data_IF_571930416804
#
_entry.id   IF_571930416804
#
_cell.length_a   1.000
_cell.length_b   1.000
_cell.length_c   1.000
_cell.angle_alpha   90.00
_cell.angle_beta   90.00
_cell.angle_gamma   90.00
#
_symmetry.space_group_name_H-M   'P 1'
#
loop_
_entity.id
_entity.type
_entity.pdbx_description
1 polymer ?
#
# COMPACT_ATOMS: atom_id res chain seq x y z
N UNK A 1 -12.85 -17.00 -5.85
CA UNK A 1 -13.76 -16.36 -5.12
C UNK A 1 -14.83 -17.35 -4.37
N UNK A 2 -15.09 -18.57 -3.89
CA UNK A 2 -15.93 -19.12 -3.50
C UNK A 2 -15.63 -19.70 -2.29
N UNK A 3 -16.73 -19.03 -1.25
CA UNK A 3 -17.07 -19.03 0.44
C UNK A 3 -16.96 -17.09 0.82
N UNK A 4 -17.60 -16.52 0.37
CA UNK A 4 -17.82 -15.61 0.39
C UNK A 4 -19.04 -15.27 1.24
N UNK A 5 -19.56 -14.42 2.80
CA UNK A 5 -20.94 -14.54 3.07
C UNK A 5 -21.28 -13.44 2.33
N UNK A 6 -22.78 -13.36 2.35
CA UNK A 6 -23.69 -12.56 1.71
C UNK A 6 -23.17 -11.11 2.51
N UNK A 7 -23.03 -9.91 1.18
CA UNK A 7 -22.91 -8.69 1.82
C UNK A 7 -21.17 -8.40 2.13
N UNK A 8 -20.46 -8.78 1.55
CA UNK A 8 -18.41 -9.00 1.20
C UNK A 8 -18.61 -7.66 1.86
N UNK A 9 -17.98 -7.15 2.87
CA UNK A 9 -17.04 -5.68 3.24
C UNK A 9 -15.64 -5.63 2.63
N UNK A 10 -15.59 -4.45 1.64
CA UNK A 10 -13.88 -4.14 0.91
C UNK A 10 -13.53 -3.42 1.76
N UNK A 11 -12.25 -2.16 0.62
CA UNK A 11 -11.83 -1.37 0.88
C UNK A 11 -11.62 -0.76 -0.24
N UNK A 12 -11.44 -0.16 -1.17
CA UNK A 12 -11.39 0.50 -2.12
C UNK A 12 -9.99 0.67 -2.94
N UNK A 13 -9.06 0.57 -1.71
CA UNK A 13 -7.93 0.35 -2.47
C UNK A 13 -6.73 1.14 -1.50
N UNK A 14 -6.10 2.20 -1.31
CA UNK A 14 -5.47 3.16 -0.62
C UNK A 14 -5.76 3.47 0.65
N UNK A 15 -5.27 3.00 1.50
CA UNK A 15 -5.39 3.70 3.02
C UNK A 15 -4.05 4.79 3.29
N UNK A 16 -4.88 5.31 4.64
CA UNK A 16 -3.53 6.39 4.90
C UNK A 16 -2.09 6.17 5.54
N UNK A 17 -1.47 6.94 4.73
CA UNK A 17 0.08 6.53 4.92
C UNK A 17 0.17 7.65 6.58
N UNK A 18 1.62 6.73 7.35
CA UNK A 18 1.81 7.22 8.38
C UNK A 18 3.03 8.23 8.02
N UNK A 19 3.49 8.97 9.08
CA UNK A 19 4.55 9.73 8.53
C UNK A 19 5.57 9.36 8.60
N UNK A 20 6.08 8.24 8.50
CA UNK A 20 7.03 7.97 8.00
C UNK A 20 7.64 7.11 6.95
N UNK A 21 6.22 6.57 6.46
CA UNK A 21 6.02 5.76 4.90
C UNK A 21 5.60 7.06 3.85
N UNK A 22 5.35 8.60 4.37
CA UNK A 22 5.25 9.32 3.55
C UNK A 22 6.88 10.28 3.47
N UNK A 23 7.57 9.97 4.57
CA UNK A 23 9.22 10.84 4.66
C UNK A 23 9.96 9.78 3.38
N UNK A 24 9.97 8.54 3.96
CA UNK A 24 10.66 7.42 3.36
C UNK A 24 10.42 7.95 1.43
N UNK A 25 8.96 7.68 1.12
CA UNK A 25 8.83 8.19 -0.04
C UNK A 25 9.74 8.88 -0.69
N UNK A 26 9.37 10.48 -0.01
CA UNK A 26 10.29 11.80 -0.46
C UNK A 26 11.76 11.26 -0.15
N UNK A 27 12.11 10.87 0.52
CA UNK A 27 13.56 10.31 0.28
C UNK A 27 14.18 9.14 -0.75
N UNK A 28 13.30 8.36 -1.23
CA UNK A 28 13.80 7.42 -2.29
C UNK A 28 13.44 8.41 -3.60
N UNK A 29 12.25 8.95 -3.54
CA UNK A 29 12.46 9.96 -4.87
C UNK A 29 13.41 11.07 -4.66
N UNK A 30 14.42 11.16 -4.13
CA UNK A 30 15.40 12.20 -4.04
C UNK A 30 16.81 11.38 -3.95
N UNK A 31 16.44 9.86 -4.06
CA UNK A 31 18.08 9.29 -4.53
C UNK A 31 18.77 9.00 -2.45
N UNK A 32 18.01 9.20 -1.48
CA UNK A 32 18.23 9.89 -0.30
C UNK A 32 18.53 8.91 0.35
N UNK A 33 18.10 7.57 0.09
CA UNK A 33 17.60 6.03 0.66
C UNK A 33 17.49 4.92 -0.68
N UNK A 34 17.94 3.72 0.04
CA UNK A 34 18.04 2.63 -1.01
C UNK A 34 16.53 2.04 -1.19
N UNK A 35 16.53 1.68 -2.29
CA UNK A 35 15.11 1.10 -2.31
C UNK A 35 14.70 -0.07 -1.62
N UNK A 36 15.43 -1.22 -0.92
CA UNK A 36 15.50 -1.61 0.02
C UNK A 36 15.26 -1.56 1.18
N UNK A 37 15.89 -0.06 1.11
CA UNK A 37 15.24 0.43 2.83
C UNK A 37 14.20 1.12 2.84
N UNK A 38 13.55 1.63 1.54
CA UNK A 38 12.16 2.12 1.30
C UNK A 38 11.17 1.08 1.41
N UNK A 39 11.42 -0.39 0.73
CA UNK A 39 10.43 -1.45 0.86
C UNK A 39 10.66 -1.81 2.24
N UNK A 40 11.50 -2.32 2.70
CA UNK A 40 11.34 -2.28 4.10
C UNK A 40 10.04 -1.31 5.31
N UNK A 41 10.11 -0.18 4.92
CA UNK A 41 9.60 0.80 5.59
C UNK A 41 7.90 0.37 5.18
N UNK A 42 7.61 0.01 4.26
CA UNK A 42 6.69 0.24 3.08
C UNK A 42 6.02 -1.31 3.37
N UNK A 43 6.82 -2.51 3.79
CA UNK A 43 6.41 -3.44 4.55
C UNK A 43 6.26 -3.71 5.23
N UNK A 44 6.55 -3.21 6.61
CA UNK A 44 5.89 -2.66 7.87
C UNK A 44 4.36 -2.24 7.71
N UNK A 45 4.20 -1.11 7.53
CA UNK A 45 3.17 -0.53 6.76
C UNK A 45 1.79 -1.21 5.94
N UNK A 46 2.11 -1.88 4.90
CA UNK A 46 1.12 -2.99 4.41
C UNK A 46 0.79 -4.05 5.54
N UNK A 47 1.52 -4.49 6.69
CA UNK A 47 1.29 -5.18 7.79
C UNK A 47 0.19 -4.82 8.48
N UNK A 48 0.83 -3.30 8.93
CA UNK A 48 -0.20 -2.66 9.58
C UNK A 48 -1.67 -2.64 8.92
N UNK A 49 -1.86 -2.13 7.74
CA UNK A 49 -3.10 -1.86 7.24
C UNK A 49 -3.98 -3.51 6.93
N UNK A 50 -3.15 -4.08 6.84
CA UNK A 50 -3.60 -5.45 6.99
C UNK A 50 -4.30 -5.98 8.17
N UNK A 51 -3.29 -6.02 9.39
CA UNK A 51 -3.85 -6.21 10.52
C UNK A 51 -5.16 -5.41 11.41
N UNK A 52 -5.34 -4.21 10.59
CA UNK A 52 -6.62 -3.40 10.89
C UNK A 52 -7.73 -3.16 10.24
N UNK A 53 -7.23 -4.04 8.99
CA UNK A 53 -8.51 -4.48 8.28
C UNK A 53 -9.19 -6.10 9.09
N UNK A 54 -8.36 -6.73 9.04
CA UNK A 54 -8.61 -7.93 9.96
C UNK A 54 -9.58 -7.86 11.27
N UNK A 55 -8.65 -6.98 12.26
CA UNK A 55 -9.23 -6.68 13.38
C UNK A 55 -10.55 -5.71 12.95
N UNK A 56 -11.18 -5.18 11.81
CA UNK A 56 -12.48 -4.47 11.53
C UNK A 56 -13.33 -5.35 10.68
N UNK A 57 -12.86 -6.33 10.50
CA UNK A 57 -13.59 -7.75 9.79
C UNK A 57 -14.23 -7.19 8.55
N UNK A 58 -13.27 -6.71 7.43
CA UNK A 58 -13.04 -6.75 6.30
C UNK A 58 -12.67 -8.23 5.55
N UNK A 59 -13.76 -8.27 5.08
CA UNK A 59 -13.59 -9.68 4.14
C UNK A 59 -12.19 -9.57 2.79
N UNK A 60 -12.38 -8.76 2.38
CA UNK A 60 -11.10 -8.56 1.25
C UNK A 60 -10.35 -7.49 1.32
N UNK A 61 -9.32 -7.80 1.70
CA UNK A 61 -8.19 -6.96 2.41
C UNK A 61 -7.65 -6.53 1.31
N UNK A 62 -7.17 -5.21 1.24
CA UNK A 62 -6.16 -4.44 0.18
C UNK A 62 -4.87 -4.13 0.77
N UNK A 63 -3.80 -4.02 0.55
CA UNK A 63 -2.28 -3.51 0.87
C UNK A 63 -2.08 -1.93 1.09
N UNK A 64 -3.41 -1.21 0.70
CA UNK A 64 -3.71 0.14 1.26
C UNK A 64 -2.80 0.77 0.46
N UNK A 65 -2.58 0.71 -0.68
CA UNK A 65 -1.60 1.29 -1.73
C UNK A 65 -0.10 1.58 -0.74
N UNK A 66 0.49 1.42 0.24
CA UNK A 66 1.42 1.66 0.68
C UNK A 66 2.88 2.91 0.18
N UNK A 67 2.76 1.85 -0.77
CA UNK A 67 4.33 1.50 -1.86
C UNK A 67 4.01 2.44 -2.82
N UNK A 68 3.18 3.28 -3.50
CA UNK A 68 2.65 3.94 -4.33
C UNK A 68 2.69 5.37 -4.33
N UNK A 69 3.51 6.29 -4.84
CA UNK A 69 3.46 8.28 -4.79
C UNK A 69 2.10 8.13 -5.50
N UNK A 70 2.15 7.42 -6.57
CA UNK A 70 -0.05 8.41 -7.13
C UNK A 70 -0.64 7.32 -8.04
N UNK A 71 -1.39 7.56 -8.63
CA UNK A 71 -2.62 6.28 -9.29
C UNK A 71 -1.28 6.43 -10.63
N UNK A 72 -0.78 6.72 -11.48
CA UNK A 72 -0.64 6.81 -12.28
C UNK A 72 0.81 6.19 -13.19
N UNK A 73 2.19 6.60 -12.02
CA UNK A 73 3.23 6.41 -12.31
C UNK A 73 3.73 4.96 -12.53
N UNK A 74 3.07 4.15 -11.71
CA UNK A 74 2.94 2.56 -12.12
C UNK A 74 2.49 2.17 -13.42
N UNK A 75 1.68 2.63 -13.89
CA UNK A 75 1.26 2.82 -15.30
C UNK A 75 2.30 3.35 -16.08
N UNK A 76 2.78 4.36 -16.17
CA UNK A 76 3.91 5.29 -16.54
C UNK A 76 5.47 4.73 -16.85
N UNK A 77 5.78 4.04 -15.78
CA UNK A 77 6.83 2.90 -15.40
C UNK A 77 6.58 1.49 -16.00
N UNK A 78 5.92 0.86 -16.53
CA UNK A 78 5.47 -0.11 -17.45
C UNK A 78 4.85 -0.19 -18.98
N UNK A 79 4.95 1.06 -19.26
CA UNK A 79 4.66 0.78 -20.91
C UNK A 79 5.71 2.03 -21.45
N UNK A 80 6.48 1.74 -22.47
CA UNK A 80 7.41 2.15 -23.67
C UNK A 80 6.20 3.11 -24.65
N UNK A 81 6.64 4.45 -24.89
CA UNK A 81 5.47 5.30 -25.06
C UNK A 81 5.89 5.48 -26.89
#
# INVERSE_FOLDING_TARGET
>A
MQNLLPFPVTVVGSLPRSRAVARALRNRQKGRIAETEFNRIADAAVLESLKLQEENGVDIVSDGEQRRDNFYSFITDSIQG
#
